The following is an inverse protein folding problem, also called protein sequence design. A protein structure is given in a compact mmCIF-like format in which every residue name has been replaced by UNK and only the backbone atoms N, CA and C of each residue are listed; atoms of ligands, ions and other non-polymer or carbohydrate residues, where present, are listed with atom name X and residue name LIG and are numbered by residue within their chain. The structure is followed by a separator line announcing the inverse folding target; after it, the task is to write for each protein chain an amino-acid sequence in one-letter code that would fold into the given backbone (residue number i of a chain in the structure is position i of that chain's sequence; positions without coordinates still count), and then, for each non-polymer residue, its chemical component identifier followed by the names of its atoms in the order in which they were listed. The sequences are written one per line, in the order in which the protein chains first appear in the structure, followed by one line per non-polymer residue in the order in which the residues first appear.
data_IF_249785756087
#
_entry.id   IF_249785756087
#
_cell.length_a   1.000
_cell.length_b   1.000
_cell.length_c   1.000
_cell.angle_alpha   90.00
_cell.angle_beta   90.00
_cell.angle_gamma   90.00
#
_symmetry.space_group_name_H-M   'P 1'
#
loop_
_entity.id
_entity.type
_entity.pdbx_description
1 polymer ?
#
# COMPACT_ATOMS: atom_id res chain seq x y z
N UNK A 1 -4.36 2.50 -9.23
CA UNK A 1 -4.03 0.77 -9.34
C UNK A 1 -4.06 0.36 -11.08
N UNK A 2 -3.17 -0.37 -11.33
CA UNK A 2 -3.22 -0.86 -12.54
C UNK A 2 -4.67 -2.24 -12.64
N UNK A 3 -5.51 -1.31 -12.48
CA UNK A 3 -6.73 -1.97 -12.46
C UNK A 3 -6.94 -3.01 -10.87
N UNK A 4 -6.08 -3.90 -10.19
CA UNK A 4 -5.82 -4.38 -9.33
C UNK A 4 -4.46 -4.74 -8.66
N UNK A 5 -5.06 -4.58 -7.08
CA UNK A 5 -3.71 -4.94 -6.16
C UNK A 5 -2.84 -6.07 -6.61
N UNK A 6 -3.35 -7.38 -7.08
CA UNK A 6 -2.84 -9.02 -7.58
C UNK A 6 -1.88 -8.58 -9.17
N UNK A 7 -2.19 -7.58 -9.96
CA UNK A 7 -1.63 -7.24 -10.66
C UNK A 7 -0.51 -6.36 -10.88
N UNK A 8 -0.45 -5.59 -9.92
CA UNK A 8 1.03 -4.57 -9.21
C UNK A 8 1.64 -5.89 -8.89
N UNK A 9 1.22 -6.25 -8.18
CA UNK A 9 2.27 -7.16 -7.04
C UNK A 9 2.77 -8.10 -8.36
N UNK A 10 2.02 -8.67 -8.83
CA UNK A 10 2.66 -9.81 -10.51
C UNK A 10 3.81 -8.69 -11.33
N UNK A 11 2.76 -7.64 -11.44
CA UNK A 11 4.20 -6.56 -12.15
C UNK A 11 5.39 -6.28 -11.63
N UNK A 12 5.67 -6.05 -10.38
CA UNK A 12 6.44 -5.63 -9.63
C UNK A 12 7.33 -6.73 -9.26
N UNK A 13 7.09 -8.95 -9.14
CA UNK A 13 7.75 -9.73 -9.17
C UNK A 13 8.81 -9.47 -9.89
N UNK A 14 7.70 -9.72 -11.35
CA UNK A 14 8.37 -9.59 -12.76
C UNK A 14 10.00 -8.67 -12.82
N UNK A 15 9.24 -6.96 -12.50
CA UNK A 15 10.53 -6.43 -12.81
C UNK A 15 11.12 -6.69 -11.94
N UNK A 16 11.40 -6.99 -10.63
CA UNK A 16 12.73 -7.04 -9.84
C UNK A 16 13.59 -8.43 -10.37
N UNK A 17 12.38 -9.61 -10.95
CA UNK A 17 13.46 -10.50 -11.29
C UNK A 17 14.14 -10.50 -12.75
N UNK A 18 13.54 -9.60 -13.45
CA UNK A 18 14.51 -9.23 -14.57
C UNK A 18 16.54 -8.30 -14.08
N UNK A 19 16.18 -7.85 -12.66
CA UNK A 19 17.29 -7.40 -12.58
C UNK A 19 18.00 -8.45 -11.27
N UNK A 20 17.69 -9.82 -11.43
CA UNK A 20 18.10 -10.53 -10.20
C UNK A 20 17.71 -10.38 -8.99
N UNK A 21 16.63 -9.75 -8.92
CA UNK A 21 16.18 -9.32 -7.36
C UNK A 21 15.08 -10.39 -7.26
N UNK A 22 15.10 -11.09 -5.92
CA UNK A 22 13.75 -11.89 -5.74
C UNK A 22 13.07 -11.50 -4.66
N UNK A 23 11.89 -11.66 -4.24
CA UNK A 23 11.28 -11.13 -2.98
C UNK A 23 11.56 -12.47 -1.82
N UNK A 24 11.27 -12.43 -0.94
CA UNK A 24 11.24 -13.18 0.34
C UNK A 24 9.98 -13.71 0.59
N UNK A 25 10.31 -14.82 1.32
CA UNK A 25 8.98 -15.23 2.72
C UNK A 25 9.24 -14.44 3.39
N UNK A 26 8.02 -13.40 4.11
CA UNK A 26 7.91 -12.79 4.56
C UNK A 26 7.64 -10.99 4.53
N UNK A 27 8.44 -10.91 3.11
CA UNK A 27 8.08 -9.91 2.98
C UNK A 27 6.63 -9.11 2.63
N UNK A 28 6.46 -7.89 3.06
CA UNK A 28 5.49 -7.26 3.17
C UNK A 28 5.64 -6.01 1.72
N UNK A 29 4.65 -6.18 1.27
CA UNK A 29 4.63 -5.06 0.08
C UNK A 29 3.08 -4.43 -0.37
N UNK A 30 3.24 -3.39 -0.69
CA UNK A 30 2.49 -2.17 -1.01
C UNK A 30 2.39 -2.46 -2.43
N UNK A 31 0.85 -2.67 -2.82
CA UNK A 31 0.50 -2.50 -4.01
C UNK A 31 0.10 -1.19 -5.01
N UNK A 32 0.80 0.10 -3.83
CA UNK A 32 -0.15 1.12 -4.50
C UNK A 32 -0.80 2.10 -3.37
N UNK A 33 -1.43 2.80 -3.95
CA UNK A 33 -2.51 3.80 -3.21
C UNK A 33 -3.92 3.72 -4.00
N UNK A 34 -4.80 3.86 -2.93
CA UNK A 34 -6.40 3.55 -2.95
C UNK A 34 -7.06 4.53 -3.30
N UNK A 35 -6.52 6.05 -2.87
CA UNK A 35 -6.93 7.02 -3.36
C UNK A 35 -5.65 8.52 -3.44
N UNK A 36 -6.76 9.71 -3.98
CA UNK A 36 -5.59 10.85 -3.71
C UNK A 36 -5.06 10.93 -2.51
N UNK A 37 -4.05 11.51 -2.62
CA UNK A 37 -3.08 11.88 -0.98
C UNK A 37 -3.88 13.15 -0.45
N UNK A 38 -4.14 13.02 0.62
CA UNK A 38 -4.66 14.11 1.40
C UNK A 38 -4.07 14.78 1.75
N UNK A 39 -4.09 16.26 2.29
CA UNK A 39 -2.74 17.36 3.50
C UNK A 39 -3.48 16.41 4.55
N UNK A 40 -2.51 16.21 5.39
CA UNK A 40 -2.24 16.19 7.06
C UNK A 40 -1.43 17.31 8.06
N UNK A 41 -2.26 17.97 9.09
CA UNK A 41 -1.46 18.32 9.64
C UNK A 41 -1.20 17.93 11.30
N UNK A 42 -0.71 17.90 12.01
CA UNK A 42 -0.24 18.13 13.67
C UNK A 42 -1.94 17.85 14.08
N UNK A 43 -2.66 17.08 14.86
CA UNK A 43 -3.75 16.48 15.43
C UNK A 43 -4.37 15.81 15.02
N UNK A 44 -4.17 15.82 13.39
CA UNK A 44 -5.20 15.01 12.57
C UNK A 44 -5.30 13.94 12.99
N UNK A 45 -6.49 13.04 12.68
CA UNK A 45 -6.96 11.72 12.67
C UNK A 45 -7.86 11.06 11.38
N UNK A 46 -7.31 10.48 11.11
CA UNK A 46 -7.61 9.57 9.91
C UNK A 46 -7.88 8.76 9.95
N UNK A 47 -9.19 7.71 9.27
CA UNK A 47 -9.40 6.82 9.15
C UNK A 47 -9.75 6.19 7.50
N UNK A 48 -8.98 5.31 7.03
CA UNK A 48 -9.26 4.20 6.07
C UNK A 48 -10.26 3.31 5.95
N UNK A 49 -11.44 3.52 5.76
CA UNK A 49 -12.30 1.52 5.53
C UNK A 49 -11.75 1.08 4.56
N UNK A 50 -11.54 0.00 4.10
CA UNK A 50 -11.31 -0.74 3.01
C UNK A 50 -12.61 -2.36 3.61
N UNK A 51 -13.89 -1.69 3.11
CA UNK A 51 -15.21 -2.96 2.95
C UNK A 51 -14.90 -4.11 4.46
N UNK A 52 -14.60 -5.34 3.67
CA UNK A 52 -14.43 -6.55 3.96
C UNK A 52 -13.66 -6.94 5.04
N UNK A 53 -12.05 -6.17 5.05
CA UNK A 53 -10.66 -6.44 5.22
C UNK A 53 -10.49 -5.14 6.42
N UNK A 54 -11.50 -4.52 6.66
CA UNK A 54 -11.35 -3.49 7.81
C UNK A 54 -11.13 -2.18 7.75
N UNK A 55 -10.58 -1.64 9.37
CA UNK A 55 -10.33 -0.31 9.43
C UNK A 55 -9.12 0.18 9.79
N UNK A 56 -8.25 0.86 9.23
CA UNK A 56 -7.03 1.38 9.74
C UNK A 56 -7.15 2.90 9.85
N UNK A 57 -6.86 3.45 11.38
CA UNK A 57 -7.03 4.24 12.02
C UNK A 57 -5.00 4.78 12.18
N UNK A 58 -5.09 6.04 12.12
CA UNK A 58 -4.09 6.64 12.71
C UNK A 58 -4.26 8.37 13.10
N UNK A 59 -3.74 8.40 14.11
CA UNK A 59 -3.59 10.26 14.22
C UNK A 59 -1.41 10.79 14.46
N UNK A 60 -1.72 11.79 13.57
CA UNK A 60 -0.72 12.41 13.56
C UNK A 60 -0.45 13.44 14.76
N UNK A 61 0.42 13.22 15.54
CA UNK A 61 0.93 13.78 16.71
C UNK A 61 2.29 14.83 16.61
N UNK A 62 2.53 15.86 17.28
CA UNK A 62 3.41 16.86 17.29
C UNK A 62 4.67 16.28 16.89
#
# INVERSE_FOLDING_TARGET
MLGDPVAALAWLVNELSAVDIGLEVGDFITTGTCSEPIPVEPGDSLSARFDDLGVVTCTFVD
#
